data_IF_785991625753
#
_entry.id   IF_785991625753
#
_cell.length_a   1.000
_cell.length_b   1.000
_cell.length_c   1.000
_cell.angle_alpha   90.00
_cell.angle_beta   90.00
_cell.angle_gamma   90.00
#
_symmetry.space_group_name_H-M   'P 1'
#
loop_
_entity.id
_entity.type
_entity.pdbx_description
1 polymer ?
#
# COMPACT_ATOMS: atom_id res chain seq x y z
N UNK A 1 12.17 11.43 28.51
CA UNK A 1 12.26 10.65 27.12
C UNK A 1 11.62 10.82 26.53
N UNK A 2 11.15 11.70 25.24
CA UNK A 2 9.56 11.02 24.48
C UNK A 2 10.11 10.75 23.28
N UNK A 3 9.72 9.23 23.22
CA UNK A 3 9.74 8.47 22.46
C UNK A 3 8.74 9.49 21.13
N UNK A 4 9.61 9.37 19.62
CA UNK A 4 8.52 10.01 19.05
C UNK A 4 8.56 8.49 18.12
N UNK A 5 7.59 7.74 18.19
CA UNK A 5 7.12 7.04 17.23
C UNK A 5 6.92 7.31 15.96
N UNK A 6 8.16 7.20 14.67
CA UNK A 6 7.77 7.83 13.54
C UNK A 6 7.01 6.27 13.28
N UNK A 7 5.61 6.83 12.57
CA UNK A 7 5.22 5.64 12.02
C UNK A 7 5.21 6.11 10.26
N UNK A 8 6.51 5.09 9.83
CA UNK A 8 7.13 5.57 8.33
C UNK A 8 6.03 4.79 8.17
N UNK A 9 5.06 5.43 7.21
CA UNK A 9 4.24 5.64 5.95
C UNK A 9 5.31 4.98 5.16
N UNK A 10 5.46 3.49 4.69
CA UNK A 10 6.13 3.27 3.18
C UNK A 10 4.85 3.43 1.96
N UNK A 11 4.48 4.41 2.33
CA UNK A 11 3.12 4.22 0.71
C UNK A 11 4.00 3.87 -0.64
N UNK A 12 4.41 3.08 -0.77
CA UNK A 12 4.67 1.79 -2.38
C UNK A 12 3.35 2.30 -2.88
N UNK A 13 3.64 3.66 -3.77
CA UNK A 13 2.12 3.61 -4.59
C UNK A 13 2.66 3.37 -5.75
N UNK A 14 1.95 2.44 -6.77
CA UNK A 14 1.47 2.06 -8.29
C UNK A 14 0.52 2.75 -8.69
N UNK A 15 0.44 2.94 -10.22
CA UNK A 15 -0.39 3.47 -10.96
C UNK A 15 -0.72 2.63 -12.02
N UNK A 16 -1.42 2.78 -12.62
CA UNK A 16 -1.61 2.32 -14.16
C UNK A 16 -3.47 2.41 -14.22
N UNK A 17 -3.94 3.31 -15.53
CA UNK A 17 -5.07 2.81 -15.77
C UNK A 17 -4.90 2.25 -17.25
N UNK A 18 -6.41 1.57 -17.44
CA UNK A 18 -6.37 0.99 -18.59
C UNK A 18 -7.97 0.48 -18.33
N UNK A 19 -8.43 0.78 -19.35
CA UNK A 19 -9.87 0.36 -19.68
C UNK A 19 -9.45 -1.28 -20.52
N UNK A 20 -10.13 -2.31 -19.48
CA UNK A 20 -10.20 -3.04 -19.98
C UNK A 20 -12.01 -3.73 -21.06
N UNK A 21 -11.48 -3.94 -22.15
CA UNK A 21 -12.80 -4.70 -22.86
C UNK A 21 -12.95 -6.36 -22.01
N UNK A 22 -13.87 -6.06 -21.43
CA UNK A 22 -14.42 -7.35 -21.11
C UNK A 22 -15.75 -7.07 -20.22
N UNK A 23 -17.30 -8.10 -20.96
CA UNK A 23 -18.28 -7.43 -21.15
C UNK A 23 -18.51 -8.00 -19.78
N UNK A 24 -19.27 -6.67 -19.12
CA UNK A 24 -20.01 -7.11 -17.66
C UNK A 24 -19.79 -5.82 -16.89
N UNK A 25 -21.25 -4.74 -17.52
CA UNK A 25 -21.88 -3.46 -16.66
C UNK A 25 -20.72 -2.48 -16.90
N UNK A 26 -21.32 -1.44 -17.82
CA UNK A 26 -20.76 -0.28 -18.43
C UNK A 26 -21.28 0.39 -17.25
N UNK A 27 -19.88 0.39 -16.73
CA UNK A 27 -19.37 2.08 -15.81
C UNK A 27 -18.94 3.01 -16.73
N UNK A 28 -19.64 4.25 -16.86
CA UNK A 28 -19.21 5.03 -17.91
C UNK A 28 -18.38 5.65 -17.73
N UNK A 29 -16.91 5.47 -18.08
CA UNK A 29 -15.57 5.90 -18.19
C UNK A 29 -15.71 7.51 -17.32
N UNK A 30 -15.00 7.43 -16.48
CA UNK A 30 -14.57 8.62 -15.82
C UNK A 30 -12.61 8.00 -15.90
N UNK A 31 -12.30 8.48 -17.29
CA UNK A 31 -10.96 8.45 -17.14
C UNK A 31 -10.21 8.81 -15.99
N UNK A 32 -9.51 8.12 -15.32
CA UNK A 32 -9.04 8.16 -13.83
C UNK A 32 -7.43 8.98 -14.02
N UNK A 33 -7.49 10.10 -13.67
CA UNK A 33 -6.42 11.34 -13.66
C UNK A 33 -5.20 11.24 -12.63
N UNK A 34 -4.47 10.51 -12.86
CA UNK A 34 -3.28 10.59 -12.32
C UNK A 34 -2.38 11.64 -11.74
N UNK A 35 -2.21 12.15 -10.55
CA UNK A 35 -1.43 13.13 -10.84
C UNK A 35 0.35 13.38 -11.34
N UNK A 36 0.66 14.30 -11.90
CA UNK A 36 1.93 14.58 -12.39
C UNK A 36 3.22 14.92 -11.36
N UNK A 37 2.46 15.24 -9.99
CA UNK A 37 3.14 15.54 -9.20
C UNK A 37 2.73 15.47 -7.59
N UNK A 38 2.91 15.04 -6.66
CA UNK A 38 2.62 14.69 -5.47
C UNK A 38 4.09 15.34 -4.63
N UNK A 39 3.75 15.76 -3.79
CA UNK A 39 4.21 16.87 -2.41
C UNK A 39 3.61 16.84 -0.83
N UNK A 40 4.19 16.13 -0.68
CA UNK A 40 4.29 15.68 1.14
C UNK A 40 5.23 16.37 1.96
N UNK A 41 4.62 16.92 2.79
CA UNK A 41 5.20 18.02 3.68
C UNK A 41 5.06 17.69 5.28
N UNK A 42 6.06 17.31 6.15
CA UNK A 42 5.77 17.27 7.58
C UNK A 42 6.64 18.70 7.92
N UNK A 43 6.92 18.44 9.25
CA UNK A 43 7.06 19.67 9.98
C UNK A 43 9.43 19.62 9.83
N UNK A 44 9.83 18.09 9.70
CA UNK A 44 10.94 18.06 9.07
C UNK A 44 11.39 17.78 7.62
N UNK A 45 10.17 16.82 6.99
CA UNK A 45 10.66 16.57 5.84
C UNK A 45 9.42 16.93 4.78
N UNK A 46 10.00 17.46 4.11
CA UNK A 46 9.34 17.50 2.61
C UNK A 46 9.79 16.51 1.51
N UNK A 47 8.55 15.44 1.19
CA UNK A 47 8.62 14.28 -0.19
C UNK A 47 7.84 15.02 -1.23
N UNK A 48 8.92 14.91 -2.56
CA UNK A 48 8.36 15.43 -3.74
C UNK A 48 8.66 13.87 -4.48
N UNK A 49 7.11 13.63 -5.54
CA UNK A 49 7.15 12.68 -6.70
C UNK A 49 6.63 13.47 -7.95
N UNK A 50 7.36 12.96 -8.60
CA UNK A 50 7.36 13.58 -10.09
C UNK A 50 6.68 12.31 -11.00
N UNK A 51 6.18 12.28 -11.64
CA UNK A 51 5.25 11.34 -12.73
C UNK A 51 5.53 11.62 -13.92
N UNK A 52 6.63 11.18 -15.16
CA UNK A 52 6.53 11.06 -16.48
C UNK A 52 4.88 9.75 -16.49
N UNK A 53 4.21 10.54 -17.45
CA UNK A 53 3.16 9.11 -17.68
C UNK A 53 3.03 8.73 -19.27
N UNK A 54 2.41 7.87 -19.88
CA UNK A 54 2.03 7.84 -20.78
C UNK A 54 0.83 8.37 -20.91
N UNK A 55 0.09 8.71 -22.50
CA UNK A 55 -1.53 8.93 -22.89
C UNK A 55 -2.13 8.15 -22.19
N UNK A 56 -2.26 7.43 -22.03
CA UNK A 56 -2.73 6.37 -20.74
C UNK A 56 -3.10 6.58 -19.66
N UNK A 57 -2.47 7.71 -18.91
CA UNK A 57 -2.01 7.59 -17.45
C UNK A 57 -1.17 6.72 -16.54
N UNK A 58 -0.46 5.75 -17.34
CA UNK A 58 0.60 4.69 -17.14
C UNK A 58 1.48 5.35 -16.29
N UNK A 59 2.48 5.35 -15.31
CA UNK A 59 3.39 5.63 -15.14
C UNK A 59 4.77 5.05 -15.81
N UNK A 60 5.89 6.00 -17.18
CA UNK A 60 6.69 5.80 -17.04
C UNK A 60 8.06 5.86 -16.60
N UNK A 61 7.85 6.92 -15.94
CA UNK A 61 8.94 7.03 -14.72
C UNK A 61 8.53 8.06 -13.37
N UNK A 62 9.28 7.93 -12.45
CA UNK A 62 8.77 8.25 -11.13
C UNK A 62 10.15 8.73 -10.37
N UNK A 63 9.74 10.10 -10.27
CA UNK A 63 11.19 10.49 -9.71
C UNK A 63 10.95 10.63 -7.93
N UNK A 64 11.67 10.14 -7.25
CA UNK A 64 11.38 10.63 -5.95
C UNK A 64 12.47 11.07 -5.06
N UNK A 65 12.24 12.46 -4.63
CA UNK A 65 12.79 13.29 -3.57
C UNK A 65 12.73 13.64 -2.08
N UNK A 66 13.50 13.48 -1.66
CA UNK A 66 13.72 14.07 0.14
C UNK A 66 14.61 14.78 0.19
N UNK A 67 13.65 16.05 1.05
CA UNK A 67 14.27 17.00 1.52
C UNK A 67 14.08 17.33 2.95
N UNK A 68 15.09 17.31 3.67
CA UNK A 68 15.62 17.56 5.04
C UNK A 68 16.14 19.11 4.86
N UNK A 69 15.27 20.04 5.65
CA UNK A 69 15.78 22.09 6.09
C UNK A 69 16.08 21.90 4.57
N UNK A 70 15.50 21.59 3.42
CA UNK A 70 15.44 22.27 2.40
C UNK A 70 16.48 21.79 1.37
N UNK A 71 16.95 20.96 2.15
CA UNK A 71 18.63 20.20 1.48
C UNK A 71 17.94 18.82 0.88
N UNK A 72 18.52 18.00 -0.26
CA UNK A 72 18.03 17.11 -0.45
C UNK A 72 18.77 16.07 -0.28
N UNK A 73 18.02 15.23 1.10
CA UNK A 73 18.70 14.49 1.75
C UNK A 73 19.03 13.17 0.73
N UNK A 74 18.26 12.66 0.34
CA UNK A 74 18.14 11.38 -0.78
C UNK A 74 16.56 11.54 -2.08
N UNK A 75 17.56 11.07 -3.13
CA UNK A 75 16.52 11.25 -4.49
C UNK A 75 16.65 9.33 -5.05
N UNK A 76 15.41 9.05 -5.42
CA UNK A 76 15.84 7.99 -6.51
C UNK A 76 14.82 8.50 -7.77
N UNK A 77 15.11 7.04 -8.85
CA UNK A 77 13.89 6.91 -9.89
C UNK A 77 14.11 5.87 -10.09
N UNK A 78 12.67 5.60 -10.53
CA UNK A 78 11.83 4.38 -11.12
C UNK A 78 11.56 4.38 -12.28
N UNK A 79 11.39 3.61 -13.42
CA UNK A 79 11.20 3.44 -14.39
C UNK A 79 10.72 2.42 -14.42
N UNK A 80 9.45 2.63 -15.86
CA UNK A 80 8.50 1.10 -15.83
C UNK A 80 8.62 0.83 -17.59
N UNK A 81 8.56 -0.50 -17.94
CA UNK A 81 8.59 -1.16 -19.13
C UNK A 81 7.30 -1.84 -19.24
N UNK A 82 6.92 -1.58 -19.99
CA UNK A 82 5.10 -2.72 -20.49
C UNK A 82 5.05 -3.47 -21.70
N UNK A 83 4.62 -4.50 -21.69
CA UNK A 83 4.05 -5.04 -22.81
C UNK A 83 2.35 -5.23 -22.97
N UNK A 84 2.48 -4.26 -23.55
CA UNK A 84 0.89 -3.37 -23.88
C UNK A 84 0.37 -2.76 -22.78
N UNK A 85 -0.35 -3.23 -22.19
CA UNK A 85 -0.47 -2.24 -20.67
C UNK A 85 -0.15 -3.49 -19.61
N UNK A 86 0.74 -4.12 -19.53
CA UNK A 86 1.21 -4.64 -18.23
C UNK A 86 2.59 -4.34 -18.28
N UNK A 87 3.02 -4.44 -16.68
CA UNK A 87 4.19 -3.86 -16.44
C UNK A 87 5.00 -5.06 -16.59
N UNK A 88 6.07 -5.14 -17.26
CA UNK A 88 6.89 -6.63 -17.86
C UNK A 88 8.27 -6.35 -16.55
N UNK A 89 8.53 -5.29 -16.77
CA UNK A 89 9.76 -4.52 -15.64
C UNK A 89 10.17 -3.34 -15.19
N UNK A 90 10.08 -3.66 -13.55
CA UNK A 90 10.36 -1.84 -12.85
C UNK A 90 12.24 -1.84 -12.96
N UNK A 91 13.05 -0.59 -12.69
CA UNK A 91 14.13 -0.35 -12.54
C UNK A 91 14.32 1.06 -11.26
N UNK A 92 14.51 0.54 -10.04
CA UNK A 92 15.06 1.68 -9.97
C UNK A 92 16.09 1.82 -8.79
N UNK A 93 17.27 3.15 -9.16
CA UNK A 93 18.74 2.94 -8.76
C UNK A 93 19.39 1.43 -8.29
N UNK A 94 19.30 0.46 -7.91
CA UNK A 94 20.51 -0.50 -7.67
C UNK A 94 19.34 -1.86 -7.69
N UNK A 95 18.13 -1.89 -8.43
CA UNK A 95 16.71 -2.77 -8.04
C UNK A 95 16.46 -2.71 -9.82
N UNK A 96 16.48 -4.33 -10.08
CA UNK A 96 15.38 -4.48 -11.25
C UNK A 96 14.76 -5.20 -10.64
N UNK A 97 13.34 -5.31 -11.09
CA UNK A 97 11.88 -6.30 -10.78
C UNK A 97 11.34 -6.27 -12.30
N UNK A 98 11.16 -7.95 -12.59
CA UNK A 98 10.64 -8.29 -13.86
C UNK A 98 9.47 -9.05 -13.31
N UNK A 99 8.14 -8.90 -14.09
CA UNK A 99 7.29 -9.58 -13.94
C UNK A 99 7.03 -10.42 -14.76
N UNK A 100 6.24 -12.02 -14.73
CA UNK A 100 5.93 -12.87 -15.53
C UNK A 100 4.53 -13.25 -14.88
N UNK A 101 3.86 -13.07 -16.51
CA UNK A 101 2.51 -13.22 -16.11
C UNK A 101 1.91 -14.73 -16.99
N UNK A 102 0.86 -15.42 -16.06
CA UNK A 102 0.29 -16.55 -16.87
C UNK A 102 -1.10 -16.68 -17.10
N UNK A 103 -1.71 -16.52 -17.91
CA UNK A 103 -3.07 -16.96 -18.46
C UNK A 103 -3.59 -15.47 -17.64
N UNK A 104 -2.90 -14.00 -17.96
CA UNK A 104 -3.07 -13.18 -17.86
C UNK A 104 -3.25 -12.60 -16.02
N UNK A 105 -2.81 -13.17 -15.25
CA UNK A 105 -2.59 -13.10 -13.56
C UNK A 105 -1.24 -13.19 -13.42
N UNK A 106 -0.90 -12.76 -12.63
CA UNK A 106 1.11 -11.91 -12.27
C UNK A 106 1.03 -13.43 -11.60
N UNK A 107 2.24 -14.24 -12.06
CA UNK A 107 2.74 -15.91 -11.79
C UNK A 107 3.82 -15.65 -10.65
N UNK A 108 4.48 -14.57 -11.13
CA UNK A 108 5.95 -14.53 -10.35
C UNK A 108 6.35 -13.50 -10.87
N UNK A 109 7.34 -12.97 -9.57
CA UNK A 109 8.42 -11.85 -9.59
C UNK A 109 9.81 -11.91 -9.24
N UNK A 110 10.56 -11.67 -10.13
CA UNK A 110 11.92 -11.94 -9.97
C UNK A 110 13.22 -10.58 -9.73
N UNK A 111 13.26 -10.43 -8.14
CA UNK A 111 13.85 -8.78 -7.87
C UNK A 111 15.41 -9.68 -7.99
N UNK A 112 16.30 -8.28 -8.71
CA UNK A 112 17.55 -8.22 -8.84
C UNK A 112 18.53 -7.01 -8.03
N UNK A 113 19.46 -7.25 -6.93
CA UNK A 113 19.81 -6.02 -6.50
C UNK A 113 21.41 -6.38 -7.44
N UNK A 114 21.94 -4.97 -8.07
CA UNK A 114 23.29 -5.56 -7.80
C UNK A 114 24.52 -5.27 -7.34
N UNK A 115 23.56 -5.56 -5.73
CA UNK A 115 24.87 -5.67 -4.56
C UNK A 115 24.37 -7.37 -4.27
N UNK A 116 23.98 -7.69 -4.94
CA UNK A 116 23.44 -9.06 -4.52
C UNK A 116 23.58 -10.48 -5.95
N UNK A 117 24.11 -11.12 -6.05
CA UNK A 117 24.23 -11.82 -6.79
C UNK A 117 23.31 -12.73 -6.99
N UNK A 118 22.57 -12.91 -5.94
CA UNK A 118 21.20 -13.56 -5.88
C UNK A 118 19.87 -13.16 -5.70
N UNK A 119 19.12 -13.51 -6.80
CA UNK A 119 17.93 -12.70 -6.94
C UNK A 119 17.08 -13.42 -6.00
N UNK A 120 16.33 -12.45 -5.83
CA UNK A 120 14.63 -12.80 -4.48
C UNK A 120 13.51 -13.39 -6.07
N UNK A 121 12.77 -13.85 -5.26
CA UNK A 121 11.40 -14.14 -6.37
C UNK A 121 10.58 -14.23 -5.18
N UNK A 122 8.94 -13.97 -5.93
CA UNK A 122 8.06 -13.99 -5.43
C UNK A 122 7.40 -14.70 -6.06
N UNK A 123 6.18 -15.68 -5.78
CA UNK A 123 5.68 -16.67 -6.41
C UNK A 123 3.94 -16.28 -6.16
N UNK A 124 2.92 -16.30 -7.12
CA UNK A 124 1.67 -16.45 -6.92
C UNK A 124 0.71 -17.47 -7.31
N UNK A 125 -0.48 -18.09 -6.38
CA UNK A 125 -1.14 -18.93 -7.02
C UNK A 125 -2.24 -18.42 -6.39
N UNK A 126 -3.20 -18.96 -7.31
CA UNK A 126 -5.02 -18.46 -7.56
C UNK A 126 -5.71 -19.46 -7.53
N UNK A 127 -7.07 -19.42 -7.23
CA UNK A 127 -7.94 -20.21 -6.45
C UNK A 127 -8.93 -19.93 -7.90
N UNK A 128 -9.79 -20.64 -8.13
CA UNK A 128 -10.97 -21.43 -9.40
C UNK A 128 -11.33 -19.76 -10.11
N UNK A 129 -11.51 -18.79 -8.51
CA UNK A 129 -12.11 -17.34 -8.96
C UNK A 129 -10.92 -16.58 -8.57
N UNK A 130 -9.79 -16.79 -9.24
CA UNK A 130 -9.04 -15.92 -9.76
C UNK A 130 -8.21 -14.44 -8.54
N UNK A 131 -8.69 -15.01 -6.94
CA UNK A 131 -8.22 -14.63 -5.70
C UNK A 131 -7.04 -15.05 -5.47
N UNK A 132 -5.94 -14.39 -5.22
CA UNK A 132 -5.05 -14.83 -4.35
C UNK A 132 -5.15 -15.82 -3.64
N UNK A 133 -4.49 -17.48 -3.25
CA UNK A 133 -4.17 -18.14 -2.33
C UNK A 133 -3.14 -18.38 -1.39
N UNK A 134 -1.98 -17.92 -2.28
CA UNK A 134 -0.85 -18.36 -1.75
C UNK A 134 0.20 -17.10 -2.41
N UNK A 135 1.26 -16.77 -1.50
CA UNK A 135 2.18 -15.34 -2.01
C UNK A 135 3.71 -16.57 -1.35
N UNK A 136 4.94 -16.70 -1.81
CA UNK A 136 5.82 -17.08 -1.68
C UNK A 136 6.98 -16.51 -2.01
N UNK A 137 7.58 -15.79 -1.16
CA UNK A 137 8.68 -15.20 -1.24
C UNK A 137 10.26 -15.99 -1.16
N UNK A 138 11.14 -16.01 -2.38
CA UNK A 138 12.39 -16.64 -1.21
C UNK A 138 13.37 -15.26 -1.24
N UNK A 139 13.80 -15.24 -0.39
CA UNK A 139 15.45 -13.84 -0.73
C UNK A 139 16.21 -14.42 -0.78
N UNK A 140 16.63 -15.69 -0.43
CA UNK A 140 17.87 -16.45 -0.57
C UNK A 140 17.62 -18.12 -0.33
N UNK A 141 18.79 -19.24 -0.93
CA UNK A 141 18.62 -20.49 -0.63
C UNK A 141 17.31 -20.75 0.54
N UNK A 142 17.97 -20.41 2.12
CA UNK A 142 17.37 -20.68 3.23
C UNK A 142 16.41 -19.52 4.17
N UNK A 143 16.04 -18.32 3.24
CA UNK A 143 15.32 -17.43 3.96
C UNK A 143 14.04 -17.57 3.15
N UNK A 144 13.17 -17.52 3.51
CA UNK A 144 11.52 -17.37 2.86
C UNK A 144 10.43 -16.95 3.23
N UNK A 145 9.63 -16.35 2.95
CA UNK A 145 8.51 -15.65 3.47
C UNK A 145 7.19 -16.62 2.34
N UNK A 146 6.01 -17.30 3.31
CA UNK A 146 4.79 -17.76 2.94
C UNK A 146 3.89 -17.19 3.31
N UNK A 147 3.34 -16.73 2.68
CA UNK A 147 1.95 -16.35 2.87
C UNK A 147 0.45 -17.14 2.38
N UNK A 148 -0.41 -17.51 3.24
CA UNK A 148 -1.68 -18.34 2.79
C UNK A 148 -2.94 -17.40 3.05
N UNK A 149 -3.21 -17.24 2.11
CA UNK A 149 -5.00 -16.62 2.10
C UNK A 149 -6.18 -17.30 1.90
N UNK A 150 -7.18 -17.13 3.13
CA UNK A 150 -8.34 -17.64 3.06
C UNK A 150 -9.22 -16.96 3.18
N UNK A 151 -10.63 -16.96 2.39
CA UNK A 151 -11.19 -16.06 1.71
C UNK A 151 -12.77 -16.74 2.98
N UNK A 152 -13.54 -16.29 3.28
CA UNK A 152 -14.65 -16.29 4.44
C UNK A 152 -15.50 -16.18 4.28
N UNK A 153 -16.77 -15.97 4.77
CA UNK A 153 -17.72 -15.00 4.70
C UNK A 153 -17.69 -13.50 4.99
N UNK A 154 -18.53 -12.39 4.81
CA UNK A 154 -18.54 -11.49 5.35
C UNK A 154 -17.29 -10.68 5.29
N UNK A 155 -16.79 -10.94 3.45
CA UNK A 155 -15.45 -10.12 2.90
C UNK A 155 -14.54 -10.27 4.05
N UNK A 156 -13.95 -11.07 4.41
CA UNK A 156 -12.95 -11.82 5.52
C UNK A 156 -11.60 -12.19 5.11
N UNK A 157 -10.78 -11.75 5.15
CA UNK A 157 -9.41 -12.50 4.18
C UNK A 157 -8.49 -12.61 5.32
N UNK A 158 -8.12 -13.70 5.82
CA UNK A 158 -6.90 -14.33 6.54
C UNK A 158 -6.10 -14.96 6.09
N UNK A 159 -4.45 -13.66 6.12
CA UNK A 159 -3.21 -13.73 5.64
C UNK A 159 -2.68 -14.56 6.91
N UNK A 160 -2.34 -16.14 6.86
CA UNK A 160 -1.18 -16.77 7.46
C UNK A 160 0.10 -16.63 7.11
N UNK A 161 1.12 -16.10 7.74
CA UNK A 161 2.14 -15.61 6.96
C UNK A 161 3.16 -16.80 8.20
N UNK A 162 4.07 -17.97 7.16
CA UNK A 162 5.11 -18.26 7.97
C UNK A 162 6.38 -17.40 7.64
N UNK A 163 7.42 -17.23 7.89
CA UNK A 163 9.05 -16.61 7.61
C UNK A 163 9.82 -17.61 8.36
N UNK A 164 10.89 -18.10 7.40
CA UNK A 164 12.26 -18.40 7.81
C UNK A 164 13.02 -17.92 7.38
N UNK A 165 14.16 -17.46 8.56
CA UNK A 165 14.99 -16.67 8.58
C UNK A 165 16.08 -17.20 9.92
N UNK A 166 17.45 -17.48 9.62
CA UNK A 166 18.35 -18.17 10.60
C UNK A 166 17.91 -19.34 11.35
N UNK A 167 17.39 -20.12 10.39
CA UNK A 167 17.10 -21.80 10.83
C UNK A 167 15.56 -21.20 11.89
N UNK A 168 15.14 -20.41 11.76
CA UNK A 168 13.68 -20.38 12.90
C UNK A 168 12.78 -20.31 11.93
N UNK A 169 11.41 -20.62 12.39
CA UNK A 169 10.02 -20.33 11.80
C UNK A 169 9.24 -19.63 12.62
N UNK A 170 9.14 -18.13 12.14
CA UNK A 170 8.40 -16.70 12.65
C UNK A 170 7.02 -17.19 11.92
N UNK A 171 5.79 -17.57 12.87
CA UNK A 171 4.06 -17.42 12.76
C UNK A 171 3.69 -16.06 12.94
N UNK A 172 3.14 -15.42 11.98
CA UNK A 172 2.16 -14.49 12.07
C UNK A 172 0.75 -14.49 11.52
N UNK A 173 -0.26 -14.19 11.69
CA UNK A 173 -1.58 -13.90 10.86
C UNK A 173 -2.32 -12.55 11.19
N UNK A 174 -3.31 -12.38 10.44
CA UNK A 174 -3.41 -11.14 10.08
C UNK A 174 -5.02 -11.58 9.24
N UNK A 175 -5.98 -10.77 9.90
CA UNK A 175 -7.15 -10.74 9.56
C UNK A 175 -7.40 -9.65 9.11
N UNK A 176 -7.63 -9.28 7.43
CA UNK A 176 -8.97 -8.21 7.40
C UNK A 176 -10.53 -8.15 6.53
N UNK A 177 -11.05 -7.36 7.20
CA UNK A 177 -12.47 -7.36 6.51
C UNK A 177 -12.67 -6.16 5.41
N UNK A 178 -13.16 -5.83 4.36
CA UNK A 178 -13.46 -5.43 3.26
C UNK A 178 -14.80 -4.72 3.39
N UNK A 179 -15.17 -3.80 2.98
CA UNK A 179 -16.31 -3.09 2.14
C UNK A 179 -17.13 -3.83 1.00
N UNK A 180 -18.26 -3.23 0.73
CA UNK A 180 -18.39 -3.65 -0.65
C UNK A 180 -17.48 -2.84 -1.96
N UNK A 181 -17.17 -2.29 -1.90
CA UNK A 181 -15.39 -1.69 -2.57
C UNK A 181 -14.88 -2.54 -2.70
N UNK A 182 -14.07 -3.21 -1.75
CA UNK A 182 -13.03 -3.78 -1.73
C UNK A 182 -12.06 -2.71 -0.89
N UNK A 183 -12.37 -2.19 -0.11
CA UNK A 183 -11.52 -1.32 1.01
C UNK A 183 -11.48 -2.18 2.23
N UNK A 184 -9.90 -2.27 2.77
CA UNK A 184 -9.89 -2.47 4.15
C UNK A 184 -10.80 -1.97 5.42
N UNK A 185 -11.63 -2.12 5.73
CA UNK A 185 -12.57 -1.46 7.03
C UNK A 185 -12.14 -1.79 8.34
N UNK A 186 -11.49 -3.09 8.36
CA UNK A 186 -10.59 -3.32 9.79
C UNK A 186 -9.69 -4.79 9.52
N UNK A 187 -8.34 -4.31 10.37
CA UNK A 187 -7.34 -5.29 10.02
C UNK A 187 -7.38 -5.67 12.09
N UNK A 188 -7.39 -7.00 11.97
CA UNK A 188 -7.18 -7.70 13.37
C UNK A 188 -5.28 -8.56 13.43
N UNK A 189 -4.67 -8.21 14.35
CA UNK A 189 -3.28 -9.10 14.48
C UNK A 189 -2.61 -8.68 15.74
N UNK A 190 -1.88 -10.18 16.18
CA UNK A 190 -1.13 -9.57 17.50
C UNK A 190 0.22 -9.26 16.92
N UNK A 191 0.90 -8.22 17.06
CA UNK A 191 2.19 -7.47 17.30
C UNK A 191 3.16 -8.31 17.65
N UNK A 192 4.75 -8.22 17.71
CA UNK A 192 5.98 -8.83 18.07
C UNK A 192 6.26 -8.76 19.32
N UNK A 193 4.65 -8.66 20.42
CA UNK A 193 4.99 -8.03 21.97
C UNK A 193 3.34 -9.14 22.30
N UNK A 194 2.93 -9.99 21.40
CA UNK A 194 1.39 -10.41 21.93
C UNK A 194 0.35 -9.45 22.14
N UNK A 195 0.85 -8.07 21.70
CA UNK A 195 -0.52 -7.76 21.64
C UNK A 195 -1.92 -7.64 20.99
N UNK A 196 -3.01 -7.61 20.84
CA UNK A 196 -4.00 -7.48 20.19
C UNK A 196 -4.33 -6.08 19.83
N UNK A 197 -3.49 -6.25 17.85
CA UNK A 197 -4.13 -4.94 17.55
C UNK A 197 -5.09 -4.86 16.74
N UNK A 198 -6.36 -3.78 16.94
CA UNK A 198 -7.03 -3.45 16.16
C UNK A 198 -7.04 -2.23 15.22
N UNK A 199 -7.41 -2.39 14.13
CA UNK A 199 -7.08 -1.09 13.27
C UNK A 199 -8.30 -0.88 12.27
N UNK A 200 -9.03 0.36 12.10
CA UNK A 200 -10.52 0.56 11.89
C UNK A 200 -9.98 1.58 11.19
N UNK A 201 -10.51 1.36 9.60
CA UNK A 201 -10.50 2.70 8.09
C UNK A 201 -12.36 3.34 8.34
N UNK A 202 -12.03 4.43 8.08
CA UNK A 202 -13.21 5.17 7.58
C UNK A 202 -12.64 5.87 5.83
N UNK A 203 -13.60 5.60 4.90
CA UNK A 203 -13.53 6.49 3.58
C UNK A 203 -14.54 7.45 3.29
N UNK A 204 -14.16 8.00 2.43
CA UNK A 204 -15.12 8.91 2.01
C UNK A 204 -15.56 8.06 0.46
N UNK A 205 -16.45 8.95 -0.25
CA UNK A 205 -16.69 8.20 -1.59
C UNK A 205 -16.00 8.96 -2.65
N UNK A 206 -14.87 9.51 -2.61
CA UNK A 206 -14.33 10.02 -3.66
C UNK A 206 -13.17 9.05 -4.26
N UNK A 207 -12.27 9.39 -5.27
CA UNK A 207 -11.68 8.31 -6.12
C UNK A 207 -10.64 8.78 -5.27
N UNK A 208 -9.44 7.70 -4.78
CA UNK A 208 -8.05 7.73 -4.42
C UNK A 208 -7.42 7.49 -5.65
N UNK A 209 -6.28 8.38 -6.00
CA UNK A 209 -5.73 8.91 -7.31
C UNK A 209 -4.65 8.26 -7.27
N UNK A 210 -3.96 7.52 -5.79
CA UNK A 210 -3.16 6.27 -6.01
C UNK A 210 -3.51 4.78 -5.88
N UNK A 211 -5.30 4.91 -6.03
CA UNK A 211 -5.49 3.11 -6.38
C UNK A 211 -5.89 3.18 -7.53
N UNK A 212 -5.02 2.21 -8.55
CA UNK A 212 -5.70 1.87 -9.83
C UNK A 212 -5.99 0.00 -10.14
N UNK A 213 -6.81 -0.19 -10.78
CA UNK A 213 -7.07 -1.14 -11.18
C UNK A 213 -6.43 -2.34 -11.79
N UNK A 214 -4.66 -1.80 -12.19
CA UNK A 214 -3.71 -2.61 -12.69
C UNK A 214 -2.65 -2.66 -11.22
N UNK A 215 -2.81 -1.75 -9.92
CA UNK A 215 -2.10 -2.25 -8.57
C UNK A 215 -2.66 -3.48 -8.44
N UNK A 216 -4.48 -4.32 -8.23
CA UNK A 216 -4.94 -5.05 -7.95
C UNK A 216 -4.33 -6.23 -8.93
N UNK A 217 -3.90 -5.95 -10.27
CA UNK A 217 -3.57 -7.24 -11.25
C UNK A 217 -1.84 -6.93 -10.81
N UNK A 218 -1.43 -5.84 -10.37
CA UNK A 218 0.37 -6.69 -10.28
C UNK A 218 1.04 -6.79 -9.03
N UNK A 219 -0.58 -6.36 -7.60
CA UNK A 219 -0.55 -6.66 -6.61
C UNK A 219 -1.55 -7.51 -6.38
N UNK A 220 -1.76 -8.55 -6.41
CA UNK A 220 -3.34 -9.85 -5.74
C UNK A 220 -3.18 -9.52 -4.51
N UNK A 221 -2.62 -9.08 -3.45
CA UNK A 221 -2.66 -8.96 -2.47
C UNK A 221 -2.66 -7.23 -1.71
N UNK A 222 -3.00 -6.43 -2.83
CA UNK A 222 -3.05 -5.37 -2.48
C UNK A 222 -3.66 -4.82 -1.36
N UNK A 223 -5.29 -5.35 -0.80
CA UNK A 223 -5.65 -5.17 0.42
C UNK A 223 -4.25 -5.38 1.66
N UNK A 224 -3.58 -5.83 1.23
CA UNK A 224 -2.14 -5.81 2.68
C UNK A 224 -1.42 -4.28 2.67
N UNK A 225 -1.66 -3.79 1.34
CA UNK A 225 -0.67 -2.67 1.49
C UNK A 225 -1.79 -1.13 1.86
N UNK A 226 -2.73 -1.27 2.47
CA UNK A 226 -3.69 0.01 2.84
C UNK A 226 -4.02 0.53 1.88
N UNK A 227 -4.30 0.11 0.60
CA UNK A 227 -4.86 1.30 -0.07
C UNK A 227 -5.86 0.48 -1.05
N UNK A 228 -7.05 1.51 -0.67
CA UNK A 228 -8.41 1.22 -1.18
C UNK A 228 -8.65 2.01 -2.52
N UNK A 229 -10.45 1.97 -3.20
CA UNK A 229 -10.39 2.26 -4.19
C UNK A 229 -10.90 4.00 -3.81
N UNK A 230 -11.39 4.24 -2.34
CA UNK A 230 -11.94 5.73 -1.71
C UNK A 230 -10.67 6.01 -0.42
N UNK A 231 -10.25 7.12 -0.52
CA UNK A 231 -9.84 8.24 0.46
C UNK A 231 -10.09 7.94 1.54
N UNK A 232 -9.05 7.29 2.65
CA UNK A 232 -8.92 6.72 4.08
C UNK A 232 -9.54 8.82 4.80
N UNK A 233 -9.92 8.98 5.54
CA UNK A 233 -10.58 9.81 6.06
C UNK A 233 -10.46 9.75 7.47
N UNK A 234 -10.45 8.37 8.02
CA UNK A 234 -9.90 8.16 9.45
C UNK A 234 -9.99 6.63 9.70
N UNK A 235 -8.44 6.58 10.64
CA UNK A 235 -7.99 5.37 11.23
C UNK A 235 -7.89 5.39 12.61
N UNK A 236 -8.57 3.96 13.13
CA UNK A 236 -8.15 4.29 14.69
C UNK A 236 -7.73 2.74 15.33
N UNK A 237 -6.24 2.81 15.05
CA UNK A 237 -5.48 1.88 16.41
C UNK A 237 -6.04 1.48 18.04
N UNK A 238 -6.16 0.32 18.07
CA UNK A 238 -6.51 -0.38 19.50
C UNK A 238 -5.45 -0.97 19.25
N UNK A 239 -4.71 -0.92 20.58
CA UNK A 239 -3.76 -2.21 21.40
C UNK A 239 -3.96 -2.39 22.70
N UNK A 240 -4.40 -4.03 23.15
CA UNK A 240 -4.69 -4.25 24.30
C UNK A 240 -3.47 -5.43 24.47
N UNK A 241 -3.30 -5.30 26.17
CA UNK A 241 -2.20 -6.37 26.17
C UNK A 241 -2.80 -7.37 27.07
N UNK A 242 -3.08 -8.76 26.40
CA UNK A 242 -3.62 -9.89 27.19
C UNK A 242 -2.99 -10.28 28.27
N UNK A 243 -2.00 -9.74 29.02
CA UNK A 243 -1.58 -9.89 30.00
C UNK A 243 -2.34 -8.44 31.21
N UNK A 244 -2.67 -7.08 30.14
CA UNK A 244 -3.01 -6.47 30.90
C UNK A 244 -4.45 -6.19 30.49
N UNK A 245 -5.57 -6.58 30.49
CA UNK A 245 -6.27 -6.18 29.90
C UNK A 245 -6.85 -4.73 29.69
N UNK A 246 -6.89 -4.41 31.26
CA UNK A 246 -7.75 -3.19 31.36
C UNK A 246 -6.82 -1.61 30.73
N UNK A 247 -5.33 -2.36 30.22
CA UNK A 247 -4.42 -1.35 29.26
C UNK A 247 -4.47 -1.12 28.04
N UNK A 248 -5.87 -0.56 27.81
CA UNK A 248 -6.05 -0.29 26.51
C UNK A 248 -4.89 1.01 25.98
N UNK A 249 -4.09 1.15 24.83
CA UNK A 249 -3.67 1.47 23.91
C UNK A 249 -4.60 2.56 22.61
N UNK A 250 -4.95 3.46 22.34
CA UNK A 250 -5.37 4.14 21.30
C UNK A 250 -4.74 4.95 20.83
N UNK A 251 -4.88 5.35 19.41
CA UNK A 251 -4.64 5.91 18.58
C UNK A 251 -5.15 6.63 17.38
N UNK A 252 -5.88 7.85 17.43
CA UNK A 252 -6.49 7.57 16.16
C UNK A 252 -5.49 9.01 14.96
N UNK A 253 -6.08 8.78 14.12
CA UNK A 253 -5.80 9.55 13.06
C UNK A 253 -7.10 10.11 11.91
N UNK A 254 -6.89 11.43 11.65
CA UNK A 254 -7.92 11.92 10.69
C UNK A 254 -7.16 12.36 9.19
N UNK A 255 -7.98 12.50 8.04
CA UNK A 255 -7.36 13.18 7.56
C UNK A 255 -8.35 14.32 6.75
N UNK A 256 -8.12 15.23 6.18
CA UNK A 256 -9.03 16.08 5.58
C UNK A 256 -8.20 16.49 4.06
N UNK A 257 -10.00 16.45 3.57
CA UNK A 257 -9.63 16.49 1.94
C UNK A 257 -9.90 17.61 1.70
N UNK A 258 -9.30 18.07 0.22
CA UNK A 258 -10.04 19.39 -0.36
C UNK A 258 -10.10 18.99 -2.31
N UNK A 259 -10.89 18.87 -2.42
CA UNK A 259 -11.57 18.06 -4.10
C UNK A 259 -11.56 19.40 -4.72
N UNK A 260 -11.33 19.02 -6.11
CA UNK A 260 -11.14 19.53 -7.71
C UNK A 260 -12.04 18.30 -8.00
N UNK A 261 -13.95 18.65 -8.08
CA UNK A 261 -14.79 17.48 -8.66
C UNK A 261 -14.23 15.69 -7.64
N UNK A 262 -14.07 14.95 -8.21
CA UNK A 262 -13.55 13.98 -7.57
C UNK A 262 -12.44 13.57 -7.01
N UNK A 263 -11.36 14.18 -7.05
CA UNK A 263 -9.89 13.86 -7.32
C UNK A 263 -9.75 15.16 -6.12
N UNK A 264 -8.63 14.57 -5.38
CA UNK A 264 -8.16 15.52 -3.80
C UNK A 264 -7.38 16.21 -4.88
N UNK A 265 -7.43 17.55 -4.37
CA UNK A 265 -6.09 18.35 -4.23
C UNK A 265 -5.20 18.90 -3.45
N UNK A 266 -5.80 18.39 -2.40
CA UNK A 266 -4.82 18.51 -0.94
C UNK A 266 -5.13 17.57 -0.39
N UNK A 267 -4.18 17.11 0.83
CA UNK A 267 -4.81 16.56 2.10
C UNK A 267 -3.83 17.41 3.36
N UNK A 268 -4.60 16.96 4.46
CA UNK A 268 -4.11 17.27 5.87
C UNK A 268 -4.07 15.98 6.99
N UNK A 269 -2.95 16.00 7.20
CA UNK A 269 -3.21 15.00 8.26
C UNK A 269 -2.82 15.42 9.60
N UNK A 270 -3.70 14.43 10.00
CA UNK A 270 -3.87 15.19 11.93
C UNK A 270 -3.96 13.58 12.79
N UNK A 271 -3.30 13.82 13.90
CA UNK A 271 -3.25 13.10 15.28
C UNK A 271 -3.97 13.53 16.22
N UNK A 272 -5.22 13.05 16.19
CA UNK A 272 -6.74 12.90 16.82
C UNK A 272 -5.73 12.37 18.64
N UNK A 273 -6.06 13.53 19.76
CA UNK A 273 -5.80 13.24 20.94
C UNK A 273 -6.86 12.59 21.76
N UNK A 274 -6.45 11.21 22.20
CA UNK A 274 -7.62 10.88 23.73
C UNK A 274 -8.27 11.80 24.34
N UNK A 275 -7.74 13.15 24.69
CA UNK A 275 -8.08 14.13 25.89
C UNK A 275 -8.76 14.65 25.00
N UNK A 276 -9.94 15.39 25.14
CA UNK A 276 -11.31 15.86 24.98
C UNK A 276 -10.72 17.73 24.37
N UNK A 277 -10.41 17.96 25.46
CA UNK A 277 -9.83 19.55 25.09
C UNK A 277 -8.59 19.58 24.56
N UNK A 278 -7.84 18.55 24.16
CA UNK A 278 -6.50 18.85 23.16
C UNK A 278 -6.81 19.00 21.70
N UNK A 279 -6.00 19.92 21.08
CA UNK A 279 -6.09 20.11 19.88
C UNK A 279 -5.67 19.28 19.20
N UNK A 280 -6.13 18.72 17.87
CA UNK A 280 -5.69 17.94 16.71
C UNK A 280 -4.19 18.68 16.35
N UNK A 281 -2.76 17.25 16.52
CA UNK A 281 -1.72 17.78 15.78
C UNK A 281 -1.58 17.40 14.40
N UNK A 282 -1.38 18.95 13.73
CA UNK A 282 -1.32 18.67 12.04
C UNK A 282 0.49 18.21 11.80
N UNK A 283 0.49 16.58 11.26
CA UNK A 283 1.34 16.11 11.26
C UNK A 283 1.96 16.21 9.65
N UNK A 284 1.13 16.30 8.94
CA UNK A 284 1.74 16.70 7.25
C UNK A 284 0.45 16.80 6.07
N UNK A 285 0.81 17.55 5.64
CA UNK A 285 0.13 18.30 4.29
C UNK A 285 0.49 17.33 2.62
N UNK A 286 0.11 17.22 1.89
CA UNK A 286 0.05 16.72 1.06
C UNK A 286 -0.89 17.30 -0.35
N UNK A 287 0.05 17.73 -1.40
CA UNK A 287 -0.74 18.35 -2.26
C UNK A 287 -0.56 17.69 -3.85
N UNK A 288 -1.50 17.51 -4.79
CA UNK A 288 -1.77 16.44 -5.91
C UNK A 288 -2.04 17.42 -7.00
N UNK A 289 -0.86 17.60 -7.81
CA UNK A 289 -0.56 18.33 -9.10
C UNK A 289 -1.22 17.02 -10.75
N UNK A 290 -2.21 18.02 -11.69
CA UNK A 290 -2.37 17.13 -12.32
C UNK A 290 -2.17 17.39 -13.81
#
# INVERSE_FOLDING_TARGET
>A
MKKVFLALLATTVFVACSKSDDNGGSEEGVSAKHPKKIISTTPYLRIERIFELYDDARPKKESYTHYQADTVSYSSVREYEYDGKRPVKKRYDDYEVSYFYNNGKLEREVSKSKYNSTPSTTEYQYDGNGRVIKKLTRYRQDNYEEVNYQYSEGNKIIASKERFVENKKIYSSRTYTLDANGNVVKQEYKDYRDYDIVITYEYDNKINPLFSPTVRDLYPDYFTMGVGKNNIIKQTEIGTNPKEPNKVSKVTFRTVYEYNGDYPVRNTYYSVPNEENKPEEKLSVTEYIY
#
